data_IF_067891048471
#
_entry.id   IF_067891048471
#
_cell.length_a   1.000
_cell.length_b   1.000
_cell.length_c   1.000
_cell.angle_alpha   90.00
_cell.angle_beta   90.00
_cell.angle_gamma   90.00
#
_symmetry.space_group_name_H-M   'P 1'
#
loop_
_entity.id
_entity.type
_entity.pdbx_description
1 polymer ?
#
# COMPACT_ATOMS: atom_id res chain seq x y z
N UNK A 1 -1.67 -29.86 12.25
CA UNK A 1 -1.48 -31.60 12.85
C UNK A 1 -0.10 -32.36 11.48
N UNK A 2 -1.34 -32.42 9.88
CA UNK A 2 -0.97 -32.54 9.02
C UNK A 2 0.89 -32.02 8.75
N UNK A 3 0.83 -30.34 8.64
CA UNK A 3 1.89 -30.01 8.29
C UNK A 3 3.29 -30.66 9.13
N UNK A 4 3.06 -30.91 10.54
CA UNK A 4 3.94 -31.25 11.60
C UNK A 4 4.72 -32.76 11.00
N UNK A 5 3.60 -33.71 10.46
CA UNK A 5 4.16 -35.09 10.05
C UNK A 5 4.77 -34.75 8.45
N UNK A 6 4.27 -34.56 7.55
CA UNK A 6 5.22 -33.40 6.68
C UNK A 6 6.71 -33.23 7.02
N UNK A 7 6.96 -32.04 7.77
CA UNK A 7 8.04 -31.49 8.35
C UNK A 7 8.78 -32.43 8.90
N UNK A 8 8.03 -33.39 10.10
CA UNK A 8 9.05 -34.28 10.41
C UNK A 8 9.96 -35.36 9.10
N UNK A 9 9.13 -35.74 7.97
CA UNK A 9 9.47 -36.60 6.95
C UNK A 9 10.14 -35.66 6.37
N UNK A 10 10.50 -34.32 5.99
CA UNK A 10 11.73 -33.53 5.73
C UNK A 10 12.63 -33.64 6.42
N UNK A 11 12.44 -33.35 7.75
CA UNK A 11 14.10 -33.32 8.52
C UNK A 11 14.62 -34.70 8.60
N UNK A 12 13.86 -35.83 8.30
CA UNK A 12 14.21 -36.89 8.85
C UNK A 12 15.05 -37.31 7.37
N UNK A 13 14.21 -37.22 6.32
CA UNK A 13 14.84 -37.25 4.61
C UNK A 13 16.14 -37.34 5.01
N UNK A 14 15.94 -35.45 4.85
CA UNK A 14 17.54 -34.55 4.88
C UNK A 14 18.29 -34.74 5.48
N UNK A 15 18.26 -35.64 7.20
CA UNK A 15 19.53 -35.76 7.78
C UNK A 15 19.80 -37.58 7.72
N UNK A 16 19.18 -37.97 6.98
CA UNK A 16 19.77 -39.74 6.26
C UNK A 16 20.24 -39.18 5.01
N UNK A 17 19.85 -38.56 4.32
CA UNK A 17 20.50 -38.37 3.04
C UNK A 17 22.20 -37.43 3.57
N UNK A 18 22.08 -36.79 4.45
CA UNK A 18 23.23 -35.55 4.76
C UNK A 18 24.10 -37.32 5.38
N UNK A 19 24.04 -37.61 6.06
CA UNK A 19 24.43 -39.11 6.87
C UNK A 19 25.34 -40.00 5.53
N UNK A 20 24.67 -40.14 4.91
CA UNK A 20 24.75 -41.24 3.61
C UNK A 20 25.71 -40.50 2.90
N UNK A 21 25.78 -39.58 2.23
CA UNK A 21 26.63 -38.51 1.17
C UNK A 21 27.92 -38.28 2.21
N UNK A 22 27.80 -37.86 3.59
CA UNK A 22 29.18 -37.82 4.04
C UNK A 22 30.09 -39.02 4.45
N UNK A 23 28.99 -40.18 4.59
CA UNK A 23 29.41 -41.55 4.50
C UNK A 23 30.68 -42.31 2.76
N UNK A 24 29.79 -42.08 2.08
CA UNK A 24 30.43 -42.05 0.57
C UNK A 24 31.24 -41.01 0.22
N UNK A 25 31.19 -39.88 1.08
CA UNK A 25 32.49 -39.48 0.69
C UNK A 25 33.68 -38.82 1.35
N UNK A 26 33.63 -39.80 2.57
CA UNK A 26 34.53 -40.38 3.39
C UNK A 26 35.10 -39.06 3.98
N UNK A 27 34.06 -38.29 4.71
CA UNK A 27 34.10 -37.44 4.86
C UNK A 27 34.66 -37.43 6.42
N UNK A 28 35.45 -36.58 7.71
CA UNK A 28 36.03 -36.51 8.97
C UNK A 28 34.99 -36.45 9.66
N UNK A 29 34.12 -35.52 8.89
CA UNK A 29 32.59 -35.09 9.91
C UNK A 29 31.44 -36.37 9.49
N UNK A 30 31.76 -37.60 9.41
CA UNK A 30 30.30 -38.58 9.57
C UNK A 30 29.94 -38.46 10.82
N UNK A 31 28.35 -38.18 10.52
CA UNK A 31 27.57 -38.02 11.58
C UNK A 31 27.06 -39.32 11.96
N UNK A 32 27.60 -39.63 13.23
CA UNK A 32 26.84 -41.05 13.83
C UNK A 32 25.30 -41.28 13.71
N UNK A 33 24.76 -42.47 14.28
CA UNK A 33 23.39 -42.71 14.23
C UNK A 33 22.88 -41.97 15.64
N UNK A 34 23.34 -41.96 16.78
CA UNK A 34 23.44 -41.40 17.81
C UNK A 34 23.40 -40.30 17.46
N UNK A 35 24.52 -39.54 17.36
CA UNK A 35 24.53 -38.16 16.86
C UNK A 35 22.92 -37.59 16.06
N UNK A 36 22.68 -38.50 14.80
CA UNK A 36 21.32 -38.47 14.34
C UNK A 36 20.28 -38.29 15.50
N UNK A 37 20.30 -39.32 15.97
CA UNK A 37 18.78 -39.56 16.64
C UNK A 37 18.70 -37.93 17.61
N UNK A 38 19.93 -37.99 18.35
CA UNK A 38 19.58 -36.44 19.12
C UNK A 38 19.53 -35.15 18.51
N UNK A 39 20.40 -35.29 16.96
CA UNK A 39 19.87 -34.20 16.49
C UNK A 39 18.56 -34.26 15.52
N UNK A 40 17.74 -35.00 15.27
CA UNK A 40 16.54 -35.34 15.02
C UNK A 40 15.60 -34.94 16.09
N UNK A 41 15.72 -35.47 17.34
CA UNK A 41 14.90 -35.02 18.32
C UNK A 41 15.16 -33.59 18.88
N UNK A 42 15.83 -33.15 18.76
CA UNK A 42 16.41 -31.73 18.96
C UNK A 42 15.78 -30.78 17.56
N UNK A 43 15.80 -31.08 16.41
CA UNK A 43 15.43 -30.22 15.31
C UNK A 43 14.04 -30.28 15.28
N UNK A 44 13.19 -31.83 15.58
CA UNK A 44 11.40 -31.76 15.31
C UNK A 44 10.90 -31.02 16.69
N UNK A 45 11.83 -31.28 18.01
CA UNK A 45 11.01 -30.17 18.75
C UNK A 45 11.10 -28.84 19.12
N UNK A 46 12.53 -28.44 18.76
CA UNK A 46 12.51 -26.93 18.53
C UNK A 46 12.93 -26.20 17.45
N UNK A 47 13.70 -26.88 16.22
CA UNK A 47 13.98 -25.99 15.02
C UNK A 47 11.98 -26.13 14.37
N UNK A 48 11.57 -27.58 14.16
CA UNK A 48 10.50 -27.71 13.36
C UNK A 48 9.15 -26.80 14.11
N UNK A 49 8.98 -27.00 15.37
CA UNK A 49 8.33 -26.07 15.94
C UNK A 49 8.56 -24.42 16.10
N UNK A 50 9.82 -24.01 16.26
CA UNK A 50 9.77 -22.58 15.88
C UNK A 50 9.64 -22.15 14.51
N UNK A 51 9.91 -22.90 13.31
CA UNK A 51 10.45 -22.54 12.08
C UNK A 51 8.39 -22.37 11.30
N UNK A 52 7.23 -24.00 12.16
CA UNK A 52 6.08 -23.48 11.60
C UNK A 52 5.50 -22.00 12.38
N UNK A 53 5.66 -22.17 13.85
CA UNK A 53 5.37 -20.94 14.20
C UNK A 53 5.62 -19.78 14.05
N UNK A 54 6.60 -19.34 13.35
CA UNK A 54 7.22 -18.19 12.94
C UNK A 54 6.55 -18.19 11.53
N UNK A 55 6.47 -18.96 10.78
CA UNK A 55 5.50 -19.44 9.32
C UNK A 55 4.30 -18.53 9.46
N UNK A 56 3.37 -19.78 10.81
CA UNK A 56 2.10 -19.46 10.56
C UNK A 56 1.70 -17.99 11.07
N UNK A 57 2.82 -17.26 11.94
CA UNK A 57 2.63 -15.81 12.10
C UNK A 57 2.76 -15.34 10.96
N UNK A 58 3.41 -15.54 10.09
CA UNK A 58 4.22 -14.67 8.74
C UNK A 58 2.53 -14.88 8.01
N UNK A 59 2.50 -16.14 7.88
CA UNK A 59 1.05 -16.72 6.55
C UNK A 59 0.13 -15.95 7.30
N UNK A 60 -0.54 -16.30 8.59
CA UNK A 60 -1.83 -15.95 9.04
C UNK A 60 -1.86 -14.06 8.58
N UNK A 61 -0.79 -13.73 8.95
CA UNK A 61 0.03 -11.92 8.91
C UNK A 61 -0.61 -11.29 7.60
N UNK A 62 0.38 -12.12 6.35
CA UNK A 62 -0.35 -11.61 5.21
C UNK A 62 -1.52 -12.32 4.91
N UNK A 63 -2.38 -12.94 4.83
CA UNK A 63 -3.51 -13.21 4.86
C UNK A 63 -4.81 -12.34 5.49
N UNK A 64 -4.43 -11.72 6.45
CA UNK A 64 -5.49 -11.04 7.04
C UNK A 64 -5.10 -9.64 6.77
N UNK A 65 -3.90 -8.98 5.74
CA UNK A 65 -3.41 -7.81 5.87
C UNK A 65 -4.97 -7.22 4.04
N UNK A 66 -5.50 -6.07 4.37
CA UNK A 66 -6.32 -6.13 3.18
C UNK A 66 -6.00 -4.40 2.79
N UNK A 67 -6.25 -3.51 1.96
CA UNK A 67 -6.16 -2.51 1.33
C UNK A 67 -7.31 -1.60 1.83
N UNK A 68 -7.26 -0.04 2.66
CA UNK A 68 -8.29 0.69 2.77
C UNK A 68 -8.59 1.95 2.06
N UNK A 69 -9.14 2.87 1.67
CA UNK A 69 -8.97 3.71 1.62
C UNK A 69 -9.09 5.26 2.61
N UNK A 70 -8.11 5.81 2.99
CA UNK A 70 -8.24 7.11 3.98
C UNK A 70 -8.60 8.43 3.37
N UNK A 71 -9.75 8.81 3.43
CA UNK A 71 -9.93 10.21 2.95
C UNK A 71 -9.90 11.34 3.71
N UNK A 72 -9.36 12.49 3.23
CA UNK A 72 -9.29 13.72 3.77
C UNK A 72 -9.48 15.02 2.70
N UNK A 73 -8.74 15.89 3.21
CA UNK A 73 -8.46 17.18 2.89
C UNK A 73 -6.76 17.55 2.78
N UNK A 74 -6.89 18.59 1.71
CA UNK A 74 -5.57 19.45 1.79
C UNK A 74 -5.36 20.14 2.96
N UNK A 75 -3.94 20.65 3.44
CA UNK A 75 -3.78 21.70 4.50
C UNK A 75 -2.99 22.20 4.02
N UNK A 76 -2.01 21.46 3.69
CA UNK A 76 -0.63 22.77 3.33
C UNK A 76 0.42 22.28 1.79
N UNK A 77 0.46 23.38 1.10
CA UNK A 77 1.09 23.00 -0.06
C UNK A 77 2.51 23.70 0.25
N UNK A 78 3.92 22.71 0.28
CA UNK A 78 4.90 22.74 0.77
C UNK A 78 5.81 23.21 -0.38
N UNK A 79 6.63 24.45 -0.49
CA UNK A 79 7.49 24.64 -1.52
C UNK A 79 9.20 24.57 -0.82
N UNK A 80 9.76 23.45 -0.70
CA UNK A 80 10.96 23.91 -0.37
C UNK A 80 12.23 23.99 -1.41
N UNK A 81 12.94 24.86 -0.99
CA UNK A 81 13.95 25.61 -1.82
C UNK A 81 15.49 24.91 -1.19
N UNK A 82 15.92 24.01 -1.97
CA UNK A 82 17.18 23.67 -1.49
C UNK A 82 18.32 24.08 -2.02
N UNK A 83 19.08 25.23 -1.45
CA UNK A 83 20.27 25.61 -1.70
C UNK A 83 21.64 24.68 -2.15
N UNK A 84 22.23 25.08 -2.78
CA UNK A 84 23.10 24.18 -3.38
C UNK A 84 24.42 24.50 -3.17
N UNK A 85 25.79 23.49 -2.74
CA UNK A 85 26.75 24.00 -2.60
C UNK A 85 27.95 22.59 -3.31
N UNK A 86 29.25 23.22 -3.62
CA UNK A 86 30.16 22.30 -3.91
C UNK A 86 30.01 21.39 -3.05
N UNK A 87 29.59 20.11 -3.35
CA UNK A 87 29.86 18.47 -2.60
C UNK A 87 28.34 18.72 -1.79
N UNK A 88 27.40 19.39 -2.02
CA UNK A 88 26.63 19.73 -0.83
C UNK A 88 24.95 18.69 -0.96
N UNK A 89 24.11 19.43 -0.63
CA UNK A 89 23.09 18.23 -0.68
C UNK A 89 21.83 18.17 -2.04
N UNK A 90 22.38 19.12 -3.18
CA UNK A 90 21.46 18.88 -4.40
C UNK A 90 22.39 17.75 -5.01
N UNK A 91 21.28 16.85 -5.32
CA UNK A 91 21.50 15.81 -6.47
C UNK A 91 21.89 15.68 -7.62
N UNK A 92 21.22 16.65 -8.33
CA UNK A 92 21.73 16.84 -9.71
C UNK A 92 23.52 17.37 -10.27
N UNK A 93 24.18 16.65 -9.84
CA UNK A 93 25.48 17.23 -9.94
C UNK A 93 26.24 17.04 -11.24
N UNK A 94 27.39 17.72 -11.11
CA UNK A 94 28.46 17.35 -12.79
C UNK A 94 30.09 17.09 -11.56
N UNK A 95 30.88 16.47 -12.87
CA UNK A 95 32.10 16.25 -12.00
C UNK A 95 33.24 17.76 -12.64
N UNK A 96 33.32 18.58 -11.46
CA UNK A 96 34.22 19.58 -11.46
C UNK A 96 35.10 19.85 -10.59
N UNK A 97 36.63 20.70 -10.87
CA UNK A 97 37.46 20.99 -9.98
C UNK A 97 38.15 19.89 -9.53
N UNK A 98 39.23 19.62 -10.46
CA UNK A 98 39.90 18.65 -10.25
C UNK A 98 40.86 18.65 -8.71
N UNK A 99 40.78 17.50 -7.74
CA UNK A 99 41.91 17.46 -6.79
C UNK A 99 42.41 15.85 -7.00
N UNK A 100 43.72 16.06 -5.99
CA UNK A 100 44.30 14.62 -6.01
C UNK A 100 44.40 14.35 -4.75
N UNK A 101 43.93 13.22 -4.28
CA UNK A 101 44.23 12.46 -3.24
C UNK A 101 45.27 11.52 -3.57
N UNK A 102 45.52 11.10 -1.84
CA UNK A 102 46.83 10.07 -1.69
C UNK A 102 45.27 8.08 -2.03
N UNK A 103 46.09 7.68 -2.68
CA UNK A 103 45.81 6.50 -2.76
C UNK A 103 46.44 5.46 -3.03
N UNK A 104 46.48 4.58 -1.72
CA UNK A 104 47.06 2.97 -1.26
C UNK A 104 46.56 1.58 -2.09
N UNK A 105 47.98 1.53 -2.91
CA UNK A 105 47.42 0.51 -3.53
C UNK A 105 48.98 -0.65 -3.60
N UNK A 106 48.42 -2.22 -3.50
CA UNK A 106 49.24 -3.19 -3.70
C UNK A 106 50.73 -3.07 -4.48
N UNK A 107 51.63 -2.87 -4.18
CA UNK A 107 52.77 -2.78 -5.20
C UNK A 107 53.93 -4.03 -4.42
N UNK A 108 53.38 -4.69 -4.58
CA UNK A 108 54.49 -6.20 -4.00
C UNK A 108 54.53 -6.69 -4.98
N UNK A 109 55.93 -7.39 -4.66
CA UNK A 109 56.89 -7.85 -6.00
C UNK A 109 57.23 -8.92 -5.59
N UNK A 110 57.48 -10.21 -6.28
CA UNK A 110 58.14 -11.49 -6.17
C UNK A 110 60.14 -10.98 -5.92
N UNK A 111 60.45 -11.59 -5.36
CA UNK A 111 62.18 -11.39 -5.50
C UNK A 111 62.75 -12.36 -6.39
N UNK A 112 64.01 -11.90 -6.89
CA UNK A 112 64.47 -13.13 -7.21
C UNK A 112 64.73 -14.27 -6.19
N UNK A 113 64.66 -14.45 -5.17
CA UNK A 113 64.10 -15.63 -4.62
C UNK A 113 62.97 -16.36 -4.55
N UNK A 114 62.11 -16.14 -5.05
CA UNK A 114 60.76 -16.44 -5.12
C UNK A 114 60.04 -16.28 -4.17
N UNK A 115 60.42 -15.25 -3.52
CA UNK A 115 59.58 -15.03 -2.19
C UNK A 115 58.57 -13.36 -2.44
N UNK A 116 57.57 -13.58 -2.57
CA UNK A 116 56.98 -12.17 -2.70
C UNK A 116 57.06 -11.45 -1.26
N UNK A 117 57.55 -10.24 -1.52
CA UNK A 117 57.32 -9.06 -0.67
C UNK A 117 56.35 -7.90 -0.44
N UNK A 118 55.84 -8.10 0.15
CA UNK A 118 54.45 -7.25 0.18
C UNK A 118 54.94 -5.97 0.75
N UNK A 119 54.33 -4.94 0.17
CA UNK A 119 54.73 -3.58 -0.57
C UNK A 119 53.44 -2.71 -0.55
N UNK A 120 53.19 -2.07 0.48
CA UNK A 120 52.05 -0.92 0.25
C UNK A 120 52.67 0.28 -0.76
N UNK A 121 52.34 0.72 -2.32
CA UNK A 121 52.51 2.07 -2.14
C UNK A 121 51.31 2.94 -2.17
N UNK A 122 52.06 4.26 -2.20
CA UNK A 122 50.94 5.49 -2.42
C UNK A 122 51.29 6.02 -3.44
N UNK A 123 49.97 6.23 -4.31
CA UNK A 123 49.90 7.24 -5.74
C UNK A 123 48.98 8.46 -5.70
N UNK A 124 48.82 9.80 -6.23
CA UNK A 124 48.12 10.64 -6.14
C UNK A 124 47.26 10.27 -7.63
N UNK A 125 45.68 9.87 -6.85
CA UNK A 125 44.84 10.09 -7.97
C UNK A 125 44.29 11.01 -8.15
N UNK A 126 43.74 11.59 -9.36
CA UNK A 126 42.85 12.47 -9.20
C UNK A 126 41.13 12.18 -9.10
N UNK A 127 40.67 12.99 -8.35
CA UNK A 127 39.24 13.02 -8.40
C UNK A 127 38.74 14.46 -8.46
N UNK A 128 37.26 14.21 -8.72
CA UNK A 128 36.82 15.81 -8.82
C UNK A 128 35.55 16.18 -7.76
N UNK A 129 35.35 17.48 -8.06
CA UNK A 129 34.34 17.59 -6.59
C UNK A 129 32.66 17.76 -7.35
N UNK A 130 32.06 17.09 -6.61
CA UNK A 130 30.38 17.32 -7.21
C UNK A 130 29.91 18.42 -7.19
N UNK A 131 29.68 19.06 -8.39
CA UNK A 131 29.15 20.82 -8.29
C UNK A 131 27.90 20.73 -8.65
N UNK A 132 26.92 20.81 -8.34
CA UNK A 132 25.55 20.94 -8.76
C UNK A 132 25.41 22.38 -9.89
N UNK A 133 24.51 21.89 -11.10
CA UNK A 133 24.19 22.29 -12.32
C UNK A 133 23.45 23.50 -12.21
N UNK A 134 22.54 23.86 -11.26
CA UNK A 134 21.81 25.24 -10.41
C UNK A 134 22.64 25.49 -8.73
N UNK A 135 22.40 26.19 -8.52
CA UNK A 135 22.23 26.87 -6.84
C UNK A 135 21.03 26.63 -6.02
N UNK A 136 20.19 26.38 -6.87
CA UNK A 136 18.96 25.69 -6.15
C UNK A 136 18.30 24.55 -6.66
N UNK A 137 17.41 23.57 -6.01
CA UNK A 137 16.90 22.70 -6.36
C UNK A 137 15.51 22.57 -5.77
N UNK A 138 14.55 22.35 -6.50
CA UNK A 138 13.35 22.98 -5.58
C UNK A 138 12.47 21.40 -5.63
N UNK A 139 11.95 21.23 -4.29
CA UNK A 139 10.78 20.04 -4.01
C UNK A 139 9.34 20.72 -3.47
N UNK A 140 8.54 20.40 -4.39
CA UNK A 140 7.22 20.42 -3.71
C UNK A 140 6.42 19.17 -3.19
N UNK A 141 5.71 19.67 -2.16
CA UNK A 141 4.58 18.64 -1.78
C UNK A 141 3.43 19.35 -1.09
N UNK A 142 2.18 18.29 -0.90
CA UNK A 142 1.07 18.66 -0.62
C UNK A 142 0.55 17.90 0.65
N UNK A 143 1.01 18.31 2.09
CA UNK A 143 0.67 17.56 3.03
C UNK A 143 -0.88 17.84 3.81
N UNK A 144 -1.75 16.80 4.17
CA UNK A 144 -2.88 15.95 4.19
C UNK A 144 -3.28 15.90 5.52
N UNK A 145 -4.92 15.74 5.81
CA UNK A 145 -5.06 15.58 6.89
C UNK A 145 -5.50 13.96 7.25
N UNK A 146 -4.96 13.36 6.33
CA UNK A 146 -4.75 11.80 6.83
C UNK A 146 -3.39 11.67 7.34
N UNK A 147 -2.56 12.51 7.29
CA UNK A 147 -1.02 12.68 7.91
C UNK A 147 -0.01 12.17 6.77
N UNK A 148 -0.44 11.74 5.61
CA UNK A 148 0.31 11.33 4.87
C UNK A 148 0.20 13.13 3.84
N UNK A 149 1.75 12.80 3.19
CA UNK A 149 2.36 13.58 2.66
C UNK A 149 2.51 13.43 0.66
N UNK A 150 2.22 14.20 -0.31
CA UNK A 150 2.27 14.06 -1.58
C UNK A 150 3.30 14.93 -2.01
N UNK A 151 4.33 14.21 -2.64
CA UNK A 151 5.41 14.86 -3.33
C UNK A 151 5.00 15.23 -4.89
N UNK A 152 4.85 15.96 -5.16
CA UNK A 152 4.35 16.39 -6.18
C UNK A 152 5.45 16.62 -7.91
N UNK A 153 6.72 16.89 -6.96
CA UNK A 153 8.32 17.56 -7.56
C UNK A 153 9.03 17.21 -6.99
N UNK A 154 9.99 16.68 -7.08
CA UNK A 154 11.18 16.67 -6.40
C UNK A 154 12.56 16.82 -6.69
N UNK A 155 13.65 17.59 -6.21
CA UNK A 155 14.63 18.14 -6.65
C UNK A 155 14.73 18.55 -8.08
N UNK A 156 13.29 19.38 -8.71
CA UNK A 156 13.17 20.42 -9.64
C UNK A 156 13.96 21.14 -9.84
N UNK A 157 14.67 21.58 -11.20
CA UNK A 157 15.29 23.08 -11.58
C UNK A 157 14.24 24.29 -11.17
N UNK A 158 14.97 25.49 -11.03
CA UNK A 158 14.16 26.68 -10.99
C UNK A 158 13.30 26.81 -11.81
N UNK A 159 12.64 27.97 -12.41
CA UNK A 159 11.59 28.35 -13.61
C UNK A 159 12.49 28.84 -14.87
N UNK A 160 13.75 29.12 -13.74
CA UNK A 160 14.82 29.67 -14.87
C UNK A 160 16.03 29.26 -14.92
N UNK A 161 16.26 28.03 -14.82
CA UNK A 161 17.37 27.18 -14.49
C UNK A 161 18.63 28.21 -15.12
N UNK A 162 18.60 28.27 -16.30
CA UNK A 162 19.68 29.42 -17.00
C UNK A 162 20.27 30.54 -16.08
N UNK A 163 19.39 30.89 -15.38
CA UNK A 163 19.42 32.08 -14.20
C UNK A 163 19.88 32.01 -12.87
N UNK A 164 20.24 30.29 -12.56
CA UNK A 164 20.31 29.82 -11.23
C UNK A 164 21.54 29.07 -11.69
N UNK A 165 22.40 29.26 -12.86
CA UNK A 165 23.40 28.25 -12.83
C UNK A 165 24.54 28.59 -11.70
N UNK A 166 24.71 27.12 -11.41
CA UNK A 166 25.95 27.43 -10.07
C UNK A 166 27.30 28.31 -10.71
N UNK A 167 27.38 28.11 -11.79
CA UNK A 167 29.15 28.82 -13.00
C UNK A 167 27.91 29.20 -13.28
N UNK A 168 28.62 30.54 -13.91
CA UNK A 168 28.31 31.59 -14.30
C UNK A 168 29.01 31.38 -15.98
N UNK A 169 27.95 31.94 -17.58
CA UNK A 169 28.43 32.21 -18.50
C UNK A 169 30.16 32.61 -18.79
N UNK A 170 30.89 32.88 -17.45
CA UNK A 170 32.39 33.62 -18.01
C UNK A 170 33.55 32.36 -17.57
N UNK A 171 32.80 31.08 -16.62
CA UNK A 171 33.43 29.93 -16.46
C UNK A 171 33.94 29.03 -17.91
N UNK A 172 35.66 28.71 -18.13
CA UNK A 172 35.70 28.31 -19.29
C UNK A 172 35.29 27.34 -19.74
N UNK A 173 34.19 26.01 -19.10
CA UNK A 173 33.44 25.15 -19.21
C UNK A 173 32.00 25.60 -18.30
N UNK A 174 31.10 25.34 -18.56
CA UNK A 174 29.33 25.14 -18.42
C UNK A 174 28.77 23.87 -18.67
N UNK A 175 28.74 23.35 -18.07
CA UNK A 175 27.65 21.62 -18.81
C UNK A 175 26.55 22.03 -19.15
N UNK A 176 25.94 22.02 -19.88
CA UNK A 176 24.51 22.07 -20.32
C UNK A 176 23.62 21.34 -19.48
N UNK A 177 22.39 21.97 -19.20
CA UNK A 177 21.31 21.90 -17.83
C UNK A 177 21.04 20.10 -18.54
N UNK A 178 21.01 19.34 -17.57
CA UNK A 178 20.27 18.05 -17.74
C UNK A 178 18.83 17.74 -18.41
N UNK A 179 18.03 18.20 -19.82
CA UNK A 179 17.29 18.27 -20.41
C UNK A 179 16.29 17.09 -19.28
N UNK A 180 16.57 16.02 -19.26
CA UNK A 180 15.57 14.79 -18.33
C UNK A 180 15.21 15.58 -17.15
N UNK A 181 15.73 16.97 -16.25
CA UNK A 181 15.28 16.74 -15.06
C UNK A 181 14.07 18.59 -15.22
N UNK A 182 13.14 17.94 -14.70
CA UNK A 182 11.81 18.85 -14.69
C UNK A 182 12.41 20.52 -14.21
N UNK A 183 12.01 21.53 -14.71
CA UNK A 183 11.96 22.74 -14.44
C UNK A 183 10.84 23.56 -13.87
N UNK A 184 10.70 24.46 -12.86
CA UNK A 184 9.38 25.12 -12.52
C UNK A 184 8.70 24.69 -11.31
N UNK A 185 7.04 24.95 -11.66
CA UNK A 185 6.14 24.77 -10.68
C UNK A 185 5.50 24.05 -11.41
N UNK A 186 5.38 22.79 -10.47
CA UNK A 186 4.22 21.30 -10.99
C UNK A 186 2.65 22.26 -10.90
N UNK A 187 2.14 21.85 -11.94
CA UNK A 187 0.49 22.18 -11.96
C UNK A 187 -0.10 21.86 -11.37
N UNK A 188 -0.26 20.78 -10.59
CA UNK A 188 -1.14 19.95 -9.53
C UNK A 188 -0.71 20.92 -8.71
N UNK A 189 0.70 20.82 -8.13
CA UNK A 189 0.72 21.83 -7.21
C UNK A 189 0.65 23.25 -6.94
N UNK A 190 0.30 23.59 -7.71
CA UNK A 190 -0.31 25.09 -8.26
C UNK A 190 -1.75 24.84 -8.01
N UNK A 191 -2.36 23.85 -8.55
CA UNK A 191 -3.68 24.11 -8.38
C UNK A 191 -4.07 23.64 -6.97
N UNK A 192 -3.11 22.76 -6.09
CA UNK A 192 -3.32 22.75 -4.68
C UNK A 192 -3.46 23.49 -4.07
N UNK A 193 -2.35 24.53 -4.40
CA UNK A 193 -1.88 26.12 -3.70
C UNK A 193 -2.97 26.92 -3.73
N UNK A 194 -3.32 27.12 -4.97
CA UNK A 194 -4.73 27.83 -5.18
C UNK A 194 -5.90 27.47 -4.60
N UNK A 195 -6.16 26.22 -4.50
CA UNK A 195 -7.36 26.00 -3.70
C UNK A 195 -7.19 26.10 -2.04
N UNK A 196 -6.09 26.24 -1.78
CA UNK A 196 -5.57 26.15 -0.22
C UNK A 196 -5.89 27.94 -0.11
N UNK A 197 -4.97 28.45 -0.85
CA UNK A 197 -5.05 29.83 -0.94
C UNK A 197 -6.26 30.48 -1.21
N UNK A 198 -7.36 30.18 -1.61
CA UNK A 198 -9.10 30.38 -1.87
C UNK A 198 -10.22 29.72 -0.47
N UNK A 199 -9.35 28.90 0.72
CA UNK A 199 -9.94 28.33 1.80
C UNK A 199 -10.56 27.29 1.15
N UNK A 200 -10.53 26.40 -0.32
CA UNK A 200 -11.08 25.19 -0.56
C UNK A 200 -10.45 23.85 -0.86
N UNK A 201 -9.97 23.97 0.39
CA UNK A 201 -9.42 22.44 -0.06
C UNK A 201 -9.65 21.61 -0.99
N UNK A 202 -8.65 20.53 -1.61
CA UNK A 202 -9.53 19.32 -2.26
C UNK A 202 -9.40 18.40 -1.51
N UNK A 203 -10.70 17.01 -1.85
CA UNK A 203 -10.59 16.23 -1.41
C UNK A 203 -9.27 15.40 -1.63
N UNK A 204 -8.13 14.71 -0.71
CA UNK A 204 -7.39 13.53 -1.37
C UNK A 204 -8.14 12.53 -1.03
N UNK A 205 -6.99 11.41 -1.06
CA UNK A 205 -7.44 9.65 -0.64
C UNK A 205 -6.51 9.13 -0.88
N UNK A 206 -5.56 8.46 0.00
CA UNK A 206 -4.95 7.24 0.31
C UNK A 206 -4.95 6.01 0.56
N UNK A 207 -4.29 4.91 0.27
CA UNK A 207 -4.34 3.55 0.31
C UNK A 207 -3.57 3.14 1.49
N UNK A 208 -4.48 2.53 2.86
CA UNK A 208 -3.79 1.75 3.94
C UNK A 208 -4.02 0.43 3.48
N UNK A 209 -3.04 -0.09 4.44
CA UNK A 209 -3.08 -1.40 4.84
C UNK A 209 -3.82 -1.71 6.22
N UNK A 210 -4.73 -2.60 6.40
CA UNK A 210 -5.38 -2.99 7.72
C UNK A 210 -5.59 -4.23 7.95
N UNK A 211 -5.82 -4.99 9.18
CA UNK A 211 -6.30 -6.14 9.76
C UNK A 211 -7.69 -6.37 8.78
N UNK A 212 -8.29 -7.28 8.21
CA UNK A 212 -9.51 -7.70 8.05
C UNK A 212 -9.67 -9.05 8.21
N UNK A 213 -10.29 -9.84 9.12
CA UNK A 213 -10.35 -11.06 10.01
C UNK A 213 -11.61 -11.37 9.03
N UNK A 214 -12.63 -10.72 8.78
CA UNK A 214 -13.53 -11.22 8.30
C UNK A 214 -13.49 -11.69 6.57
N UNK A 215 -13.03 -11.04 6.04
CA UNK A 215 -12.04 -11.12 4.60
C UNK A 215 -11.90 -12.68 4.52
N UNK A 216 -10.50 -12.33 5.50
CA UNK A 216 -9.40 -13.51 5.72
C UNK A 216 -10.05 -15.29 6.12
N UNK A 217 -11.20 -15.05 6.34
CA UNK A 217 -11.69 -16.25 7.42
C UNK A 217 -11.99 -17.49 6.19
N UNK A 218 -11.61 -18.84 5.94
CA UNK A 218 -12.04 -19.26 4.96
C UNK A 218 -13.52 -19.51 4.69
N UNK A 219 -14.09 -19.63 6.05
CA UNK A 219 -15.35 -20.21 6.02
C UNK A 219 -16.36 -19.65 6.97
N UNK A 220 -16.53 -18.26 7.20
CA UNK A 220 -16.97 -17.38 7.69
C UNK A 220 -18.30 -17.39 7.36
N UNK A 221 -18.97 -17.39 7.63
CA UNK A 221 -20.84 -17.37 7.94
C UNK A 221 -21.68 -15.88 7.07
N UNK A 222 -20.50 -15.07 7.19
CA UNK A 222 -19.77 -13.13 7.07
C UNK A 222 -19.73 -12.70 6.04
N UNK A 223 -19.30 -13.68 5.53
CA UNK A 223 -18.79 -13.73 3.58
C UNK A 223 -20.29 -13.78 3.24
N UNK A 224 -20.10 -12.59 2.20
CA UNK A 224 -21.06 -12.00 1.25
C UNK A 224 -21.39 -12.93 -0.09
N UNK A 225 -22.15 -13.80 -0.30
CA UNK A 225 -22.27 -14.32 -1.53
C UNK A 225 -23.90 -13.81 -1.90
N UNK A 226 -23.43 -14.22 -3.83
CA UNK A 226 -24.69 -14.12 -4.48
C UNK A 226 -24.66 -14.84 -5.70
N UNK A 227 -25.79 -15.56 -5.69
CA UNK A 227 -26.13 -16.55 -7.10
C UNK A 227 -26.45 -15.40 -8.19
N UNK A 228 -26.24 -14.34 -8.48
CA UNK A 228 -26.76 -13.43 -9.62
C UNK A 228 -25.12 -12.73 -9.79
N UNK A 229 -24.20 -12.92 -8.95
CA UNK A 229 -22.70 -12.56 -9.69
C UNK A 229 -22.37 -12.53 -11.21
N UNK A 230 -23.17 -13.78 -11.96
CA UNK A 230 -22.64 -14.20 -13.09
C UNK A 230 -23.76 -13.38 -14.01
N UNK A 231 -24.84 -13.16 -13.34
CA UNK A 231 -26.25 -13.08 -14.09
C UNK A 231 -25.70 -11.16 -14.84
N UNK A 232 -25.54 -10.54 -13.49
CA UNK A 232 -25.55 -9.12 -13.43
C UNK A 232 -24.07 -8.53 -14.01
N UNK A 233 -22.97 -9.44 -14.32
CA UNK A 233 -21.47 -9.39 -14.72
C UNK A 233 -21.59 -9.40 -16.15
N UNK A 234 -22.66 -10.51 -16.96
CA UNK A 234 -22.96 -10.79 -18.34
C UNK A 234 -24.05 -9.79 -18.68
N UNK A 235 -24.79 -8.98 -18.08
CA UNK A 235 -25.11 -7.92 -18.38
C UNK A 235 -24.46 -6.67 -18.40
N UNK A 236 -23.27 -6.60 -17.72
CA UNK A 236 -22.32 -5.69 -17.88
C UNK A 236 -22.91 -4.70 -16.70
N UNK A 237 -23.66 -5.09 -15.77
CA UNK A 237 -23.96 -4.44 -14.83
C UNK A 237 -23.29 -4.31 -13.56
N UNK A 238 -21.95 -4.91 -13.44
CA UNK A 238 -21.53 -4.97 -12.38
C UNK A 238 -20.01 -4.48 -12.52
N UNK A 239 -19.98 -2.89 -12.00
CA UNK A 239 -18.66 -1.97 -12.49
C UNK A 239 -17.59 -2.88 -12.07
N UNK A 240 -16.40 -2.76 -12.39
CA UNK A 240 -15.45 -3.30 -11.89
C UNK A 240 -15.12 -2.47 -10.29
N UNK A 241 -14.51 -2.42 -9.35
CA UNK A 241 -13.77 -1.99 -8.37
C UNK A 241 -12.65 -1.63 -8.43
N UNK A 242 -12.38 -0.18 -8.09
CA UNK A 242 -11.52 0.78 -8.47
C UNK A 242 -10.94 0.84 -7.76
N UNK A 243 -9.34 0.44 -7.61
CA UNK A 243 -8.30 0.10 -6.71
C UNK A 243 -7.18 1.40 -6.79
N UNK A 244 -7.52 2.45 -7.53
CA UNK A 244 -6.56 2.93 -7.71
C UNK A 244 -6.24 5.00 -7.43
N UNK A 245 -5.70 4.88 -7.02
CA UNK A 245 -5.59 6.62 -6.93
C UNK A 245 -4.57 7.12 -7.93
N UNK A 246 -5.55 7.76 -8.66
CA UNK A 246 -5.30 8.96 -9.96
C UNK A 246 -4.60 10.00 -9.01
N UNK A 247 -3.54 11.32 -10.37
CA UNK A 247 -3.41 12.47 -10.25
C UNK A 247 -3.23 12.64 -8.83
N UNK A 248 -2.11 12.26 -8.00
CA UNK A 248 -1.41 12.22 -6.94
C UNK A 248 -2.46 11.10 -6.09
N UNK A 249 -3.56 11.70 -5.63
CA UNK A 249 -4.74 11.50 -4.57
C UNK A 249 -6.04 11.50 -4.99
N UNK A 250 -6.67 11.22 -5.82
CA UNK A 250 -7.62 11.26 -6.54
C UNK A 250 -8.30 10.05 -6.36
N UNK A 251 -9.08 9.52 -5.74
CA UNK A 251 -9.77 8.38 -5.83
C UNK A 251 -11.56 8.19 -6.63
N UNK A 252 -11.70 7.37 -7.11
CA UNK A 252 -12.60 6.90 -8.39
C UNK A 252 -13.67 5.89 -7.84
N UNK A 253 -14.23 6.65 -7.26
CA UNK A 253 -15.81 5.76 -6.43
C UNK A 253 -16.98 6.09 -7.18
N UNK A 254 -17.24 7.03 -8.00
CA UNK A 254 -18.41 7.11 -9.00
C UNK A 254 -18.21 5.85 -9.91
N UNK A 255 -19.34 5.08 -9.84
CA UNK A 255 -19.69 4.28 -11.10
C UNK A 255 -20.77 3.99 -11.66
N UNK A 256 -21.11 4.17 -13.32
CA UNK A 256 -22.01 4.35 -13.95
C UNK A 256 -22.23 2.62 -15.00
N UNK A 257 -23.38 1.61 -14.38
CA UNK A 257 -24.15 0.45 -15.07
C UNK A 257 -25.20 0.76 -15.60
N UNK A 258 -24.74 0.56 -17.06
CA UNK A 258 -26.14 0.66 -17.91
C UNK A 258 -26.18 2.22 -18.15
N UNK A 259 -25.71 3.11 -17.54
CA UNK A 259 -26.31 4.75 -17.72
C UNK A 259 -25.14 5.35 -18.11
N UNK A 260 -25.77 5.43 -19.49
CA UNK A 260 -24.77 6.36 -20.69
C UNK A 260 -25.06 8.24 -20.70
N UNK A 261 -24.30 9.22 -20.44
CA UNK A 261 -24.24 10.56 -21.00
C UNK A 261 -24.65 11.16 -19.13
N UNK A 262 -24.34 10.76 -17.95
CA UNK A 262 -23.69 11.94 -17.23
C UNK A 262 -22.81 12.05 -16.86
N UNK A 263 -22.45 13.36 -16.23
CA UNK A 263 -21.15 14.45 -16.17
C UNK A 263 -20.58 13.61 -15.47
N UNK A 264 -19.66 12.49 -15.76
CA UNK A 264 -18.82 12.12 -14.70
C UNK A 264 -17.73 12.50 -13.89
N UNK A 265 -17.14 13.96 -14.68
CA UNK A 265 -15.74 14.66 -13.80
C UNK A 265 -16.68 15.37 -12.76
N UNK A 266 -18.09 15.72 -12.80
CA UNK A 266 -18.96 16.76 -11.55
C UNK A 266 -19.03 15.43 -10.46
N UNK A 267 -19.68 14.44 -10.97
CA UNK A 267 -20.03 13.18 -10.14
C UNK A 267 -18.49 12.70 -8.85
N UNK A 268 -17.14 12.84 -9.85
CA UNK A 268 -16.15 12.36 -9.33
C UNK A 268 -15.54 13.46 -8.15
N UNK A 269 -15.86 14.97 -8.58
CA UNK A 269 -15.23 15.95 -7.94
C UNK A 269 -15.80 16.27 -6.62
N UNK A 270 -17.52 16.17 -6.79
CA UNK A 270 -18.65 15.92 -5.90
C UNK A 270 -18.57 14.81 -4.71
N UNK A 271 -17.85 13.47 -5.46
CA UNK A 271 -17.39 12.13 -4.81
C UNK A 271 -16.62 13.09 -3.92
N UNK A 272 -15.24 13.02 -3.99
CA UNK A 272 -14.30 13.10 -3.64
C UNK A 272 -14.01 14.01 -2.72
N UNK A 273 -15.00 15.34 -2.81
CA UNK A 273 -15.25 16.50 -1.79
C UNK A 273 -16.12 15.90 -1.06
N UNK A 274 -17.14 15.05 -1.08
CA UNK A 274 -18.01 14.13 0.19
C UNK A 274 -17.17 13.05 0.62
N UNK A 275 -16.45 12.32 0.36
CA UNK A 275 -15.22 11.59 1.15
C UNK A 275 -14.40 12.02 1.54
N UNK A 276 -13.78 13.21 1.53
CA UNK A 276 -12.97 14.11 2.12
C UNK A 276 -13.45 14.03 3.52
N UNK A 277 -15.19 14.79 3.96
CA UNK A 277 -16.25 14.97 4.68
C UNK A 277 -15.58 13.98 5.82
N UNK A 278 -16.24 12.92 4.78
CA UNK A 278 -16.78 11.57 5.66
C UNK A 278 -15.84 10.85 6.28
N UNK A 279 -14.67 10.87 5.00
CA UNK A 279 -12.77 10.09 6.19
C UNK A 279 -12.71 11.19 7.16
N UNK A 280 -12.85 12.42 7.09
CA UNK A 280 -12.33 13.17 7.95
C UNK A 280 -13.23 12.98 9.52
N UNK A 281 -14.78 12.78 9.39
CA UNK A 281 -15.49 12.90 10.23
C UNK A 281 -15.73 11.74 11.03
N UNK A 282 -15.66 10.71 9.94
CA UNK A 282 -16.48 9.13 10.20
C UNK A 282 -15.22 7.98 9.64
N UNK A 283 -14.18 8.41 9.13
CA UNK A 283 -13.17 8.04 8.63
C UNK A 283 -14.12 6.47 7.68
N UNK A 284 -15.09 6.89 7.25
CA UNK A 284 -15.72 6.31 6.34
C UNK A 284 -15.29 6.07 4.66
N UNK A 285 -15.69 5.30 3.97
CA UNK A 285 -15.26 5.34 2.24
C UNK A 285 -16.50 4.88 1.11
N UNK A 286 -17.48 6.30 1.02
CA UNK A 286 -18.32 6.04 -0.18
C UNK A 286 -18.12 5.40 -1.14
N UNK A 287 -18.49 4.38 -1.85
CA UNK A 287 -18.87 3.91 -3.08
C UNK A 287 -20.34 4.30 -3.45
N UNK A 288 -20.60 5.51 -4.98
CA UNK A 288 -21.89 5.32 -5.41
C UNK A 288 -21.98 4.88 -6.53
N UNK A 289 -22.54 4.13 -6.76
CA UNK A 289 -23.47 3.22 -8.30
C UNK A 289 -24.77 4.12 -8.71
N UNK A 290 -24.41 4.33 -9.93
CA UNK A 290 -26.06 4.78 -10.45
C UNK A 290 -25.98 3.88 -11.71
N UNK A 291 -27.54 3.71 -11.23
CA UNK A 291 -27.98 2.06 -12.26
C UNK A 291 -28.66 2.52 -13.61
N UNK A 292 -28.87 1.95 -14.43
CA UNK A 292 -29.98 1.98 -15.18
C UNK A 292 -31.41 1.05 -14.57
N UNK A 293 -32.33 1.91 -14.01
CA UNK A 293 -33.30 1.56 -13.20
C UNK A 293 -34.59 0.50 -14.29
N UNK A 294 -34.01 0.77 -15.52
CA UNK A 294 -34.94 0.01 -16.65
C UNK A 294 -34.66 -1.67 -16.88
N UNK A 295 -32.86 -1.69 -16.73
CA UNK A 295 -32.32 -2.90 -16.66
C UNK A 295 -32.17 -3.90 -15.21
N UNK A 296 -32.21 -2.62 -14.37
CA UNK A 296 -32.49 -3.32 -12.49
C UNK A 296 -33.89 -2.65 -11.85
N UNK A 297 -34.84 -3.58 -12.19
CA UNK A 297 -36.22 -2.77 -11.50
C UNK A 297 -36.03 -2.77 -10.10
N UNK A 298 -37.12 -2.05 -9.83
CA UNK A 298 -36.89 -1.90 -7.94
C UNK A 298 -37.54 -3.39 -7.13
N UNK A 299 -37.87 -4.28 -7.84
CA UNK A 299 -37.78 -5.78 -7.12
C UNK A 299 -36.93 -6.55 -7.17
N UNK A 300 -36.01 -6.38 -8.12
CA UNK A 300 -34.49 -7.11 -7.94
C UNK A 300 -33.38 -5.79 -7.38
N UNK A 301 -33.97 -5.08 -6.57
CA UNK A 301 -32.80 -3.91 -5.91
C UNK A 301 -31.88 -4.72 -4.84
N UNK A 302 -32.67 -5.32 -4.56
CA UNK A 302 -31.79 -5.95 -3.18
C UNK A 302 -30.60 -6.97 -3.54
N UNK A 303 -31.42 -7.98 -4.42
CA UNK A 303 -30.69 -8.76 -5.14
C UNK A 303 -29.38 -8.31 -6.27
N UNK A 304 -29.32 -6.86 -6.84
CA UNK A 304 -28.61 -6.39 -6.90
C UNK A 304 -27.17 -5.96 -5.95
N UNK A 305 -28.00 -5.28 -4.84
CA UNK A 305 -27.05 -5.00 -3.84
C UNK A 305 -26.22 -5.51 -3.15
N UNK A 306 -26.77 -6.63 -3.16
CA UNK A 306 -25.88 -8.30 -2.81
C UNK A 306 -24.82 -8.82 -3.63
N UNK A 307 -25.44 -9.06 -4.94
CA UNK A 307 -24.25 -9.48 -5.99
C UNK A 307 -23.26 -8.04 -6.08
N UNK A 308 -23.31 -6.94 -6.12
CA UNK A 308 -22.47 -5.38 -6.19
C UNK A 308 -21.40 -6.22 -5.27
N UNK A 309 -22.19 -6.20 -4.47
CA UNK A 309 -21.30 -5.94 -2.86
C UNK A 309 -20.67 -7.66 -2.51
N UNK A 310 -21.02 -8.62 -2.41
CA UNK A 310 -20.45 -9.83 -3.02
C UNK A 310 -19.13 -9.95 -4.16
N UNK A 311 -19.83 -9.37 -5.71
CA UNK A 311 -18.56 -8.77 -6.06
C UNK A 311 -17.66 -8.56 -5.86
N UNK A 312 -17.91 -7.20 -5.38
CA UNK A 312 -16.27 -6.16 -4.84
C UNK A 312 -15.96 -6.93 -3.39
N UNK A 313 -16.35 -7.88 -2.59
CA UNK A 313 -15.76 -8.28 -1.42
C UNK A 313 -15.03 -9.86 -1.73
N UNK A 314 -15.44 -9.99 -3.28
CA UNK A 314 -14.80 -11.46 -3.37
C UNK A 314 -13.29 -11.62 -3.70
N UNK A 315 -12.81 -13.10 -4.11
CA UNK A 315 -11.40 -12.78 -5.05
C UNK A 315 -11.05 -12.01 -6.12
N UNK A 316 -11.56 -12.08 -6.68
CA UNK A 316 -11.49 -10.93 -7.99
C UNK A 316 -10.71 -9.69 -7.59
N UNK A 317 -11.22 -9.22 -6.81
CA UNK A 317 -10.35 -7.84 -5.96
C UNK A 317 -9.06 -8.28 -4.89
N UNK A 318 -9.09 -9.45 -4.49
CA UNK A 318 -8.13 -10.25 -3.49
C UNK A 318 -8.01 -8.97 -2.13
N UNK A 319 -6.88 -8.72 -1.96
CA UNK A 319 -6.39 -7.43 -0.90
C UNK A 319 -6.82 -6.07 -1.42
N UNK A 320 -7.32 -5.74 -2.47
CA UNK A 320 -8.08 -4.78 -3.08
C UNK A 320 -9.59 -4.90 -2.49
N UNK A 321 -10.35 -6.13 -1.86
CA UNK A 321 -11.51 -6.15 -1.52
C UNK A 321 -11.76 -4.96 -0.95
N UNK A 322 -13.43 -4.89 -1.04
CA UNK A 322 -14.44 -3.60 -0.67
C UNK A 322 -14.28 -3.62 1.06
N UNK A 323 -13.37 -2.63 1.65
CA UNK A 323 -12.98 -2.44 2.45
C UNK A 323 -13.82 -2.20 3.95
N UNK A 324 -13.83 -2.92 5.33
CA UNK A 324 -14.51 -2.33 6.46
C UNK A 324 -15.47 -1.25 6.47
N UNK A 325 -14.74 -0.23 6.15
CA UNK A 325 -15.36 1.27 6.14
C UNK A 325 -16.05 1.75 5.05
N UNK A 326 -15.90 0.75 4.17
CA UNK A 326 -16.88 1.09 3.20
C UNK A 326 -18.37 0.99 2.62
N UNK A 327 -18.53 1.96 2.31
CA UNK A 327 -20.31 2.54 1.85
C UNK A 327 -20.90 2.00 0.57
N UNK A 328 -21.76 1.46 0.34
CA UNK A 328 -21.90 0.93 -1.09
C UNK A 328 -23.26 1.98 -1.02
N UNK A 329 -23.88 2.82 -2.09
CA UNK A 329 -24.62 2.88 -2.22
C UNK A 329 -25.04 3.06 -3.98
N UNK A 330 -26.37 2.56 -4.10
CA UNK A 330 -26.51 2.34 -5.32
C UNK A 330 -27.89 3.19 -5.58
N UNK A 331 -27.95 4.18 -6.49
CA UNK A 331 -28.94 4.70 -7.15
C UNK A 331 -29.64 4.35 -8.48
N UNK A 332 -30.48 3.89 -8.41
CA UNK A 332 -31.01 3.53 -9.61
C UNK A 332 -32.08 4.55 -10.45
N UNK A 333 -32.23 5.28 -11.47
CA UNK A 333 -33.07 5.96 -12.33
C UNK A 333 -33.00 5.05 -14.07
N UNK A 334 -34.20 5.63 -14.12
CA UNK A 334 -34.71 5.51 -15.54
C UNK A 334 -35.02 6.86 -16.61
N UNK A 335 -35.10 8.17 -15.81
CA UNK A 335 -35.15 9.28 -16.49
C UNK A 335 -33.54 10.00 -16.51
N UNK A 336 -32.89 9.58 -15.92
CA UNK A 336 -31.57 10.25 -15.91
C UNK A 336 -31.85 11.42 -14.98
N UNK A 337 -32.64 11.42 -14.13
CA UNK A 337 -33.03 12.59 -13.78
C UNK A 337 -33.41 12.63 -12.16
N UNK A 338 -33.90 11.73 -11.88
CA UNK A 338 -34.47 11.53 -10.64
C UNK A 338 -34.26 10.20 -10.31
N UNK A 339 -34.13 9.86 -9.07
CA UNK A 339 -33.78 8.81 -8.11
C UNK A 339 -34.59 7.55 -8.34
N UNK A 340 -34.89 6.43 -9.36
CA UNK A 340 -36.17 5.76 -9.25
C UNK A 340 -36.38 4.97 -7.85
N UNK A 341 -35.23 4.24 -7.22
CA UNK A 341 -34.99 3.78 -6.41
C UNK A 341 -33.66 3.95 -5.48
N UNK A 342 -33.03 3.44 -4.19
CA UNK A 342 -31.78 3.44 -3.96
C UNK A 342 -31.88 2.46 -2.93
N UNK A 343 -30.39 1.84 -2.92
CA UNK A 343 -30.24 0.95 -1.80
C UNK A 343 -28.80 0.90 -1.02
N UNK A 344 -28.61 0.87 -0.02
CA UNK A 344 -26.89 0.88 0.32
C UNK A 344 -26.34 0.15 1.06
N UNK A 345 -25.79 -0.52 1.43
CA UNK A 345 -25.07 -1.36 1.89
C UNK A 345 -23.94 -1.15 2.34
N UNK A 346 -22.96 -1.49 3.24
CA UNK A 346 -21.63 -1.06 3.95
C UNK A 346 -20.52 -2.78 3.80
N UNK A 347 -19.18 -2.15 3.92
CA UNK A 347 -17.98 -3.71 3.91
C UNK A 347 -18.34 -4.59 4.99
N UNK A 348 -19.07 -3.85 5.92
CA UNK A 348 -19.04 -4.81 7.21
C UNK A 348 -20.62 -5.44 7.34
N UNK A 349 -20.87 -6.90 8.08
CA UNK A 349 -21.87 -7.49 8.02
C UNK A 349 -22.75 -6.82 9.01
N UNK A 350 -22.59 -6.38 10.21
CA UNK A 350 -23.74 -5.29 11.11
C UNK A 350 -23.32 -4.44 11.50
N UNK A 351 -24.00 -3.26 12.43
CA UNK A 351 -23.57 -2.18 12.88
C UNK A 351 -24.65 -0.88 12.27
N UNK A 352 -25.15 -1.09 11.14
CA UNK A 352 -25.27 0.09 10.44
C UNK A 352 -26.38 0.00 9.46
N UNK A 353 -27.45 -0.94 9.94
CA UNK A 353 -28.40 -1.07 9.36
C UNK A 353 -29.53 -0.41 9.09
N UNK A 354 -29.31 0.85 10.56
CA UNK A 354 -30.58 1.81 10.56
C UNK A 354 -30.44 2.82 9.40
N UNK A 355 -29.19 2.90 9.08
CA UNK A 355 -28.65 4.13 8.10
C UNK A 355 -29.05 3.82 6.56
N UNK A 356 -28.75 2.03 6.73
CA UNK A 356 -28.83 1.46 4.83
C UNK A 356 -30.54 1.82 4.97
N UNK A 357 -31.44 1.47 5.92
CA UNK A 357 -33.16 1.68 6.15
C UNK A 357 -33.37 3.59 5.51
N UNK A 358 -33.00 4.15 6.23
CA UNK A 358 -33.13 5.55 5.74
C UNK A 358 -33.09 6.37 4.93
N UNK A 359 -31.69 5.73 4.29
CA UNK A 359 -30.98 6.21 2.71
C UNK A 359 -32.30 5.65 1.82
N UNK A 360 -32.39 4.27 2.18
CA UNK A 360 -33.70 4.14 0.81
C UNK A 360 -34.71 4.37 1.24
N UNK A 361 -35.58 4.84 1.83
CA UNK A 361 -36.67 5.66 1.66
C UNK A 361 -36.40 7.30 1.58
N UNK A 362 -35.36 8.20 2.10
CA UNK A 362 -35.25 9.29 1.70
C UNK A 362 -34.64 9.40 0.25
N UNK A 363 -33.74 8.80 -0.44
CA UNK A 363 -33.22 9.30 -1.53
C UNK A 363 -34.01 8.96 -2.92
N UNK A 364 -35.52 8.37 -2.44
CA UNK A 364 -36.20 7.61 -3.55
C UNK A 364 -37.04 8.99 -4.05
N UNK A 365 -37.45 9.37 -5.45
CA UNK A 365 -38.00 10.53 -6.08
C UNK A 365 -37.22 11.56 -5.68
N UNK A 366 -35.73 11.34 -5.32
CA UNK A 366 -35.17 13.09 -5.09
C UNK A 366 -34.36 13.35 -6.39
N UNK A 367 -33.90 14.64 -7.23
CA UNK A 367 -32.84 14.61 -7.95
C UNK A 367 -32.08 14.40 -8.41
N UNK A 368 -31.52 13.80 -9.47
CA UNK A 368 -30.15 12.58 -9.75
C UNK A 368 -29.03 14.15 -10.32
N UNK A 369 -28.50 14.21 -9.16
CA UNK A 369 -27.80 15.78 -9.14
C UNK A 369 -26.40 15.50 -8.36
N UNK A 370 -25.03 15.49 -7.81
CA UNK A 370 -24.61 15.50 -7.02
C UNK A 370 -24.89 16.32 -6.32
N UNK A 371 -25.17 17.79 -6.24
CA UNK A 371 -25.44 18.64 -5.08
C UNK A 371 -27.10 18.06 -4.14
N UNK A 372 -27.87 17.55 -5.21
CA UNK A 372 -28.96 16.61 -4.34
C UNK A 372 -28.85 15.97 -3.15
N UNK A 373 -27.70 14.43 -3.97
CA UNK A 373 -27.39 13.63 -3.66
C UNK A 373 -26.09 13.32 -2.06
N UNK A 374 -25.29 14.26 -2.84
CA UNK A 374 -23.84 14.32 -1.27
C UNK A 374 -23.97 15.97 -0.97
N UNK A 375 -24.61 16.64 -1.75
CA UNK A 375 -24.39 18.14 -1.26
C UNK A 375 -23.44 18.72 -1.57
N UNK A 376 -22.65 19.66 -0.94
CA UNK A 376 -21.59 20.44 -1.24
C UNK A 376 -20.63 20.54 0.14
N UNK A 377 -19.91 19.29 0.76
CA UNK A 377 -19.37 19.89 2.06
C UNK A 377 -18.53 20.86 2.05
N UNK A 378 -18.12 21.58 2.26
CA UNK A 378 -17.16 22.80 2.18
C UNK A 378 -16.33 22.59 3.49
N UNK A 379 -14.67 22.30 2.99
CA UNK A 379 -13.89 22.37 3.88
C UNK A 379 -12.69 23.76 4.02
N UNK A 380 -12.93 24.09 5.61
CA UNK A 380 -11.73 24.97 6.04
C UNK A 380 -10.63 25.10 6.36
N UNK A 381 -9.27 25.75 6.00
CA UNK A 381 -7.80 25.12 7.20
C UNK A 381 -8.66 26.22 7.47
N UNK A 382 -7.71 25.71 8.99
CA UNK A 382 -7.62 26.91 10.26
C UNK A 382 -6.45 26.10 11.36
N UNK A 383 -5.87 27.72 11.68
CA UNK A 383 -4.49 26.97 12.14
C UNK A 383 -5.11 27.29 13.58
N UNK A 384 -4.85 26.73 14.67
CA UNK A 384 -4.70 26.69 16.14
C UNK A 384 -4.01 27.95 16.58
N UNK A 385 -4.46 28.93 17.37
CA UNK A 385 -4.44 30.03 17.47
C UNK A 385 -2.90 30.34 18.55
N UNK A 386 -2.79 28.65 19.50
CA UNK A 386 -1.36 28.23 20.24
C UNK A 386 -0.26 27.73 19.44
N UNK A 387 -0.35 27.45 18.30
CA UNK A 387 0.26 26.80 17.36
C UNK A 387 0.16 26.79 16.05
N UNK A 388 0.98 27.52 15.22
CA UNK A 388 0.56 28.03 14.00
C UNK A 388 1.29 27.51 13.01
N UNK A 389 2.05 26.18 13.19
CA UNK A 389 2.20 24.84 12.63
C UNK A 389 1.00 23.84 12.56
N UNK A 390 0.45 23.38 13.52
CA UNK A 390 -0.84 22.67 13.69
C UNK A 390 -2.26 23.66 12.76
N UNK A 391 -2.18 22.45 12.10
CA UNK A 391 -3.11 22.70 10.82
C UNK A 391 -4.61 21.91 10.99
N UNK A 392 -5.75 22.38 11.22
CA UNK A 392 -7.02 21.90 11.33
C UNK A 392 -7.93 21.83 10.39
N UNK A 393 -8.82 20.84 9.90
CA UNK A 393 -9.86 21.37 8.92
C UNK A 393 -11.16 20.89 10.16
N UNK A 394 -11.96 22.11 8.96
CA UNK A 394 -13.34 21.96 9.71
C UNK A 394 -14.59 21.93 8.32
N UNK A 395 -15.14 21.01 8.74
CA UNK A 395 -16.06 20.58 7.54
C UNK A 395 -17.60 21.84 7.67
N UNK A 396 -17.79 22.36 7.08
CA UNK A 396 -19.54 22.70 6.92
C UNK A 396 -19.99 21.69 6.26
N UNK A 397 -21.00 21.30 7.01
CA UNK A 397 -22.29 20.23 6.06
C UNK A 397 -23.42 21.30 5.29
N UNK A 398 -23.69 20.96 4.65
CA UNK A 398 -24.80 21.87 3.27
C UNK A 398 -25.75 20.60 3.56
N UNK A 399 -26.87 20.41 2.73
CA UNK A 399 -28.30 20.08 2.67
C UNK A 399 -28.41 18.86 1.86
N UNK A 400 -27.38 18.11 1.15
CA UNK A 400 -26.88 16.86 1.02
C UNK A 400 -28.25 15.59 1.99
N UNK A 401 -28.70 15.08 0.38
CA UNK A 401 -29.61 13.87 0.82
C UNK A 401 -28.84 12.55 1.90
N UNK A 402 -27.38 12.54 1.18
CA UNK A 402 -26.83 11.33 1.59
C UNK A 402 -26.01 11.51 3.10
N UNK A 403 -25.69 13.43 3.06
CA UNK A 403 -24.83 14.07 4.17
C UNK A 403 -25.87 14.30 5.62
N UNK A 404 -26.91 14.53 4.90
CA UNK A 404 -27.69 14.32 6.65
C UNK A 404 -27.84 12.93 7.01
N UNK A 405 -27.97 12.32 6.17
CA UNK A 405 -27.89 10.34 6.71
C UNK A 405 -26.86 10.26 6.96
N UNK A 406 -25.72 10.27 6.48
CA UNK A 406 -24.24 9.82 6.63
C UNK A 406 -24.14 10.51 8.47
N UNK A 407 -24.06 12.35 8.25
CA UNK A 407 -23.29 12.46 9.24
C UNK A 407 -24.72 12.92 10.29
N UNK A 408 -25.67 12.60 10.34
CA UNK A 408 -26.92 12.64 11.23
C UNK A 408 -26.95 11.63 12.62
N UNK A 409 -27.74 11.79 13.20
CA UNK A 409 -27.66 11.21 14.93
C UNK A 409 -27.47 9.51 14.48
N UNK A 410 -28.23 9.00 13.58
CA UNK A 410 -28.30 7.50 13.32
C UNK A 410 -27.18 7.28 12.28
N UNK A 411 -26.51 7.65 11.87
CA UNK A 411 -25.65 8.06 10.83
C UNK A 411 -24.33 6.76 10.72
N UNK A 412 -23.75 7.04 9.62
CA UNK A 412 -22.64 5.73 9.85
C UNK A 412 -21.89 5.74 10.76
N UNK A 413 -21.57 4.59 11.29
CA UNK A 413 -20.36 4.71 12.49
C UNK A 413 -19.29 3.69 12.19
N UNK A 414 -18.47 3.56 12.29
CA UNK A 414 -17.02 2.95 12.05
C UNK A 414 -17.14 1.69 12.60
N UNK A 415 -16.63 0.32 12.43
CA UNK A 415 -16.54 -0.95 13.00
C UNK A 415 -15.10 -1.06 13.41
N UNK A 416 -15.42 -1.58 14.37
CA UNK A 416 -13.73 -2.02 15.08
C UNK A 416 -13.56 -3.49 14.82
N UNK A 417 -12.02 -3.59 13.77
CA UNK A 417 -11.78 -5.15 13.79
C UNK A 417 -12.00 -6.00 14.92
N UNK A 418 -11.51 -5.29 15.99
CA UNK A 418 -11.53 -6.11 17.39
C UNK A 418 -11.86 -6.98 18.04
N UNK A 419 -13.33 -6.42 17.31
CA UNK A 419 -14.70 -7.34 17.59
C UNK A 419 -14.67 -8.43 16.78
N UNK A 420 -13.61 -8.57 15.48
CA UNK A 420 -13.78 -9.63 14.77
C UNK A 420 -12.71 -10.81 14.76
N UNK A 421 -11.71 -10.44 15.91
CA UNK A 421 -10.67 -11.25 16.25
C UNK A 421 -10.59 -12.52 16.33
N UNK A 422 -11.96 -13.27 17.10
CA UNK A 422 -11.78 -14.40 17.09
C UNK A 422 -12.18 -15.35 16.03
N UNK A 423 -12.72 -14.83 14.80
CA UNK A 423 -12.31 -15.52 13.31
C UNK A 423 -11.13 -15.70 13.46
N UNK A 424 -9.72 -15.21 13.56
CA UNK A 424 -8.42 -15.72 13.49
C UNK A 424 -8.51 -17.03 13.59
N UNK A 425 -8.90 -17.65 14.44
CA UNK A 425 -8.98 -19.21 14.57
C UNK A 425 -9.20 -20.15 13.53
N UNK A 426 -10.03 -19.38 12.40
CA UNK A 426 -10.44 -19.68 11.55
C UNK A 426 -9.48 -19.31 9.80
N UNK A 427 -8.59 -19.20 10.20
CA UNK A 427 -7.87 -18.58 9.17
C UNK A 427 -6.76 -19.69 8.96
N UNK A 428 -6.80 -19.97 7.76
CA UNK A 428 -5.43 -21.02 7.71
C UNK A 428 -4.38 -20.78 6.64
N UNK A 429 -3.15 -21.22 6.30
CA UNK A 429 -2.07 -20.85 5.57
C UNK A 429 -3.01 -21.29 4.11
N UNK A 430 -2.46 -20.92 2.67
CA UNK A 430 -3.18 -21.52 1.95
C UNK A 430 -1.78 -22.41 1.41
N UNK A 431 -2.24 -23.08 0.08
CA UNK A 431 -1.92 -24.58 -0.18
C UNK A 431 -0.25 -24.01 -0.57
N UNK A 432 -0.08 -22.91 -1.22
CA UNK A 432 0.87 -22.43 -2.21
C UNK A 432 1.93 -22.06 -0.83
N UNK A 433 1.92 -20.79 0.37
CA UNK A 433 2.09 -20.84 1.91
C UNK A 433 2.80 -22.41 2.03
N UNK A 434 1.81 -23.07 2.49
CA UNK A 434 2.11 -24.72 2.98
C UNK A 434 3.37 -25.01 1.65
N UNK A 435 3.55 -25.16 1.02
CA UNK A 435 4.83 -25.87 0.04
C UNK A 435 5.75 -25.19 0.21
N UNK A 436 5.39 -23.17 0.22
CA UNK A 436 6.92 -22.62 0.77
C UNK A 436 7.67 -22.86 2.18
N UNK A 437 6.54 -23.21 3.34
CA UNK A 437 6.47 -23.97 4.85
C UNK A 437 7.50 -25.13 4.14
N UNK A 438 7.55 -25.79 3.43
CA UNK A 438 8.10 -27.79 3.20
C UNK A 438 9.56 -27.18 2.56
N UNK A 439 9.76 -25.80 1.93
CA UNK A 439 11.01 -25.76 1.01
C UNK A 439 11.72 -25.11 2.02
N UNK A 440 11.32 -24.17 3.04
CA UNK A 440 12.23 -23.92 4.14
C UNK A 440 12.84 -25.15 5.17
N UNK A 441 11.40 -25.69 5.52
CA UNK A 441 12.05 -26.46 6.54
C UNK A 441 13.06 -27.39 5.61
N UNK A 442 13.19 -27.69 4.12
CA UNK A 442 14.19 -28.68 3.39
C UNK A 442 15.66 -27.71 3.44
N UNK A 443 15.62 -26.87 3.26
CA UNK A 443 16.91 -25.87 3.48
C UNK A 443 16.94 -25.43 4.81
N UNK A 444 16.31 -24.86 5.61
CA UNK A 444 16.73 -24.57 7.02
C UNK A 444 17.32 -26.34 7.76
N UNK A 445 16.52 -27.36 7.29
CA UNK A 445 17.14 -28.67 7.95
C UNK A 445 18.49 -28.78 7.39
N UNK A 446 18.66 -28.92 6.45
CA UNK A 446 19.83 -29.17 5.40
C UNK A 446 21.31 -28.16 6.03
N UNK A 447 21.01 -27.14 6.52
CA UNK A 447 21.62 -26.21 7.22
C UNK A 447 22.03 -26.61 8.29
N UNK A 448 20.74 -27.29 8.92
CA UNK A 448 21.34 -27.62 11.01
C UNK A 448 22.12 -28.82 10.90
N UNK A 449 21.96 -29.50 9.40
CA UNK A 449 22.64 -31.07 9.93
C UNK A 449 24.27 -30.78 8.96
N UNK A 450 24.44 -29.44 8.12
CA UNK A 450 25.92 -28.81 8.10
C UNK A 450 25.96 -28.74 9.31
N UNK A 451 25.48 -27.73 9.96
CA UNK A 451 26.50 -27.20 11.18
C UNK A 451 26.43 -28.67 12.30
N UNK A 452 25.64 -29.12 12.12
CA UNK A 452 25.82 -30.44 12.81
C UNK A 452 27.04 -31.51 12.67
N UNK A 453 27.07 -31.14 11.58
CA UNK A 453 28.48 -32.15 10.91
C UNK A 453 30.03 -31.47 11.11
N UNK A 454 29.90 -30.07 10.87
CA UNK A 454 30.41 -29.74 11.27
C UNK A 454 31.28 -29.23 12.96
N UNK A 455 30.36 -28.84 13.63
CA UNK A 455 30.73 -28.39 15.07
C UNK A 455 30.72 -30.10 15.80
N UNK A 456 30.33 -31.33 15.26
CA UNK A 456 30.50 -32.28 15.67
C UNK A 456 31.82 -32.53 16.10
N UNK A 457 32.43 -32.77 17.36
CA UNK A 457 33.47 -33.30 18.24
C UNK A 457 34.40 -33.93 17.44
N UNK A 458 35.56 -33.83 16.96
CA UNK A 458 36.61 -34.60 16.18
C UNK A 458 37.23 -36.07 17.39
N UNK A 459 36.78 -35.76 18.30
CA UNK A 459 37.24 -36.30 19.52
C UNK A 459 36.52 -37.77 19.37
N UNK A 460 35.23 -38.09 18.54
CA UNK A 460 34.92 -39.64 18.26
C UNK A 460 35.20 -40.27 17.04
N UNK A 461 35.85 -39.28 16.23
CA UNK A 461 36.95 -39.56 15.26
C UNK A 461 38.22 -40.03 15.30
N UNK A 462 38.56 -40.14 16.43
CA UNK A 462 40.29 -41.34 16.69
C UNK A 462 40.03 -42.80 17.50
N UNK A 463 38.91 -43.05 17.37
CA UNK A 463 38.66 -44.60 17.43
C UNK A 463 38.22 -45.25 16.63
N UNK A 464 38.54 -44.97 15.19
CA UNK A 464 37.94 -45.77 14.35
C UNK A 464 39.16 -45.89 13.39
#
# INVERSE_FOLDING_TARGET
>A
MIEWIWGALIVALTGVSMHYLLKVMKSECEVTWKEFGFGMAFFLVIGLFGIIKIFDYFAVQNLVTYSENWSGFEVRANWQRVTCSEDGRCTHTYDCHPYYVPEFYDCSYTNSRGQRVSRTCTRMVRRYHSCPYTTEEWTFSVDTSTGDSVTMGDRWFPTDPEQHRWRGWGDRWVPALPGSVQSGVPTNWSAANERLASHRPGGVTFRHEYPNYVLAANLSILHKYSDKIEFYKAANLLPDFHTEVRDDYTGERVYFAGVKSLPADEWLTASNQFNGALGLERQGDLHLVIVDGGAVPVADADDYIGALTAYWQSDAFAKNALSKNAIVVVLATVDKKSISWARAATGMPTGNELFTLTLRDRLQGQPLTPSAVFGNPNAEVSSDASDADKLSVRVEHTKGVLEQVLFGADGFTRIHMRDYQYLHHEIKPTQEQLRWLYVIIFFTSLLAWGIAAYIGPPTYHKWR
#
